data_IF_732719722725
#
_entry.id   IF_732719722725
#
_cell.length_a   1.000
_cell.length_b   1.000
_cell.length_c   1.000
_cell.angle_alpha   90.00
_cell.angle_beta   90.00
_cell.angle_gamma   90.00
#
_symmetry.space_group_name_H-M   'P 1'
#
loop_
_entity.id
_entity.type
_entity.pdbx_description
1 polymer ?
#
# COMPACT_ATOMS: atom_id res chain seq x y z
N UNK A 1 17.20 -10.64 4.36
CA UNK A 1 17.83 -9.31 3.48
C UNK A 1 18.74 -8.93 4.01
N UNK A 2 19.68 -8.60 3.12
CA UNK A 2 21.24 -7.61 3.41
C UNK A 2 21.17 -6.70 2.51
N UNK A 3 22.72 -6.12 2.70
CA UNK A 3 23.13 -4.65 1.93
C UNK A 3 23.27 -4.81 0.16
N UNK A 4 23.65 -6.38 -0.08
CA UNK A 4 23.68 -6.78 -1.53
C UNK A 4 22.66 -7.43 -1.66
N UNK A 5 21.68 -7.38 -1.13
CA UNK A 5 20.08 -7.73 -1.86
C UNK A 5 19.68 -6.87 -2.70
N UNK A 6 19.56 -7.08 -4.02
CA UNK A 6 19.36 -6.20 -5.17
C UNK A 6 17.48 -5.63 -4.70
N UNK A 7 17.95 -4.05 -5.46
CA UNK A 7 16.72 -3.17 -5.22
C UNK A 7 15.50 -4.04 -5.51
N UNK A 8 15.30 -4.24 -6.85
CA UNK A 8 13.89 -4.81 -7.14
C UNK A 8 13.61 -5.87 -6.68
N UNK A 9 14.55 -7.38 -5.83
CA UNK A 9 13.82 -7.79 -4.83
C UNK A 9 13.68 -7.09 -3.26
N UNK A 10 14.20 -6.23 -3.15
CA UNK A 10 14.10 -5.36 -1.86
C UNK A 10 12.26 -4.67 -1.94
N UNK A 11 12.54 -4.14 -3.27
CA UNK A 11 11.13 -3.40 -3.44
C UNK A 11 10.07 -4.34 -3.23
N UNK A 12 10.03 -5.42 -4.33
CA UNK A 12 9.17 -6.72 -4.41
C UNK A 12 8.82 -7.18 -2.58
N UNK A 13 9.50 -7.25 -2.02
CA UNK A 13 9.86 -7.93 -0.71
C UNK A 13 8.97 -6.82 0.29
N UNK A 14 9.32 -5.56 0.17
CA UNK A 14 9.02 -4.29 1.07
C UNK A 14 8.40 -3.74 0.31
N UNK A 15 6.84 -3.57 -0.44
CA UNK A 15 6.54 -2.83 -1.44
C UNK A 15 6.59 -1.05 -0.72
N UNK A 16 6.47 -0.51 0.24
CA UNK A 16 6.73 0.50 1.00
C UNK A 16 8.44 1.01 0.65
N UNK A 17 8.92 0.42 0.22
CA UNK A 17 10.80 0.94 0.41
C UNK A 17 11.03 2.04 -0.35
N UNK A 18 10.57 2.48 -1.35
CA UNK A 18 10.84 3.89 -2.22
C UNK A 18 9.98 4.45 -1.28
N UNK A 19 8.94 5.12 -0.83
CA UNK A 19 8.80 5.82 -0.37
C UNK A 19 9.59 5.95 1.45
N UNK A 20 9.84 4.86 1.45
CA UNK A 20 10.78 5.09 3.25
C UNK A 20 12.56 5.74 2.42
N UNK A 21 12.45 5.05 1.76
CA UNK A 21 13.90 5.89 1.40
C UNK A 21 14.28 7.21 0.15
N UNK A 22 12.91 7.28 -0.13
CA UNK A 22 12.73 8.82 -0.54
C UNK A 22 12.08 9.95 0.82
N UNK A 23 11.27 9.81 1.51
CA UNK A 23 10.97 10.27 2.79
C UNK A 23 12.37 11.19 3.79
N UNK A 24 13.03 9.79 3.80
CA UNK A 24 14.49 10.35 4.58
C UNK A 24 16.16 10.35 4.07
N UNK A 25 16.19 9.70 2.41
CA UNK A 25 17.31 10.12 1.98
C UNK A 25 17.15 10.82 0.88
N UNK A 26 16.06 11.24 0.13
CA UNK A 26 15.75 11.72 -1.18
C UNK A 26 16.17 10.60 -2.33
N UNK A 27 16.14 9.76 -1.80
CA UNK A 27 16.70 8.37 -2.89
C UNK A 27 15.30 8.64 -3.70
N UNK A 28 15.39 8.05 -4.85
CA UNK A 28 14.43 7.47 -6.11
C UNK A 28 13.26 8.19 -6.45
N UNK A 29 13.62 9.42 -5.93
CA UNK A 29 12.28 10.71 -6.66
C UNK A 29 12.45 11.20 -7.65
N UNK A 30 14.28 11.20 -8.73
CA UNK A 30 14.01 12.34 -9.62
C UNK A 30 15.07 11.48 -10.66
N UNK A 31 15.24 11.69 -11.40
CA UNK A 31 16.70 10.96 -12.58
C UNK A 31 17.62 11.16 -12.05
N UNK A 32 18.33 11.90 -11.50
CA UNK A 32 19.75 11.99 -10.96
C UNK A 32 19.60 10.97 -9.65
N UNK A 33 18.61 10.59 -8.77
CA UNK A 33 18.89 9.90 -7.63
C UNK A 33 18.04 9.12 -7.67
N UNK A 34 17.64 8.26 -8.97
CA UNK A 34 17.13 6.98 -9.33
C UNK A 34 18.01 6.10 -9.12
N UNK A 35 17.21 4.71 -8.99
CA UNK A 35 18.23 3.40 -8.92
C UNK A 35 17.65 2.24 -9.75
N UNK A 36 18.45 1.34 -10.22
CA UNK A 36 18.22 0.65 -10.77
C UNK A 36 18.11 -0.80 -10.47
N UNK A 37 17.03 -1.66 -10.75
CA UNK A 37 16.75 -2.67 -9.62
C UNK A 37 17.50 -3.43 -9.87
N UNK A 38 18.66 -3.68 -10.68
CA UNK A 38 19.67 -4.71 -11.10
C UNK A 38 20.64 -4.42 -9.91
N UNK A 39 20.56 -3.27 -9.37
CA UNK A 39 21.61 -2.63 -8.74
C UNK A 39 21.46 -3.11 -6.77
N UNK A 40 22.91 -3.16 -6.09
CA UNK A 40 22.18 -3.69 -4.77
C UNK A 40 22.00 -2.52 -3.92
N UNK A 41 21.64 -2.89 -2.60
CA UNK A 41 21.34 -1.43 -1.98
C UNK A 41 22.54 -1.07 -1.48
N UNK A 42 23.70 -1.89 -1.11
CA UNK A 42 25.46 -1.28 -0.98
C UNK A 42 25.61 -0.17 -2.20
N UNK A 43 25.70 -0.76 -3.20
CA UNK A 43 25.83 0.66 -4.79
C UNK A 43 25.38 1.84 -4.37
N UNK A 44 23.99 1.46 -4.42
CA UNK A 44 22.84 3.06 -3.99
C UNK A 44 23.46 3.31 -2.82
N UNK A 45 24.00 2.72 -2.19
CA UNK A 45 24.24 3.84 -0.73
C UNK A 45 25.49 4.11 -0.70
N UNK A 46 26.61 3.66 -1.42
CA UNK A 46 28.13 3.53 -1.55
C UNK A 46 28.04 5.43 -2.69
N UNK A 47 27.16 4.99 -3.76
CA UNK A 47 26.96 6.72 -4.73
C UNK A 47 26.51 7.64 -3.95
N UNK A 48 25.73 7.16 -3.11
CA UNK A 48 24.89 8.69 -2.67
C UNK A 48 25.67 8.83 -0.61
N UNK A 49 26.53 8.18 -1.14
CA UNK A 49 27.39 8.98 0.23
C UNK A 49 26.77 8.30 1.44
N UNK A 50 26.12 7.51 1.57
CA UNK A 50 25.21 7.04 2.96
C UNK A 50 25.46 5.58 3.45
N UNK A 51 25.51 5.20 4.58
CA UNK A 51 26.01 4.27 4.96
C UNK A 51 24.50 3.11 4.83
N UNK A 52 25.40 2.11 4.62
CA UNK A 52 24.05 1.27 3.73
C UNK A 52 23.10 0.37 4.66
N UNK A 53 24.25 -0.17 6.14
CA UNK A 53 23.65 -0.78 7.32
C UNK A 53 22.46 0.04 7.51
N UNK A 54 22.48 1.62 8.11
CA UNK A 54 21.53 2.52 8.51
C UNK A 54 20.68 2.63 7.75
N UNK A 55 20.46 2.74 6.31
CA UNK A 55 19.44 2.66 5.35
C UNK A 55 18.80 1.21 5.50
N UNK A 56 19.50 0.03 5.31
CA UNK A 56 19.00 -1.03 5.79
C UNK A 56 18.10 -1.45 6.98
N UNK A 57 18.33 -0.97 8.15
CA UNK A 57 18.02 -0.73 9.53
C UNK A 57 16.50 0.02 9.35
N UNK A 58 16.45 1.53 8.46
CA UNK A 58 15.77 2.17 8.10
C UNK A 58 14.36 1.82 7.58
N UNK A 59 14.93 0.79 6.35
CA UNK A 59 14.23 0.28 5.66
C UNK A 59 13.14 -0.98 6.15
N UNK A 60 13.90 -2.09 7.38
CA UNK A 60 13.50 -2.87 7.69
C UNK A 60 12.46 -2.41 8.98
N UNK A 61 12.58 -1.11 9.90
CA UNK A 61 12.01 -0.63 10.61
C UNK A 61 10.71 0.04 9.78
N UNK A 62 10.56 0.65 8.93
CA UNK A 62 9.62 1.31 7.89
C UNK A 62 8.79 0.10 7.54
N UNK A 63 9.28 -0.70 6.98
CA UNK A 63 7.66 -2.06 6.57
C UNK A 63 7.25 -2.78 8.03
N UNK A 64 8.09 -3.00 8.66
CA UNK A 64 7.34 -3.34 10.08
C UNK A 64 6.24 -2.53 10.39
N UNK A 65 6.78 -1.61 10.01
CA UNK A 65 5.32 -0.03 10.48
C UNK A 65 4.40 -0.02 9.41
N UNK A 66 4.92 -0.69 8.05
CA UNK A 66 3.61 -0.45 6.87
C UNK A 66 2.44 -1.83 7.47
N UNK A 67 3.31 -2.89 7.84
CA UNK A 67 2.91 -3.87 8.12
C UNK A 67 1.50 -3.33 9.31
N UNK A 68 1.48 -2.66 10.30
CA UNK A 68 0.61 -2.47 10.42
C UNK A 68 -0.49 -1.79 10.59
N UNK A 69 -0.47 -0.90 8.88
CA UNK A 69 -1.48 -0.44 8.36
C UNK A 69 -2.29 -1.30 7.17
N UNK A 70 -1.84 -2.58 7.85
CA UNK A 70 -2.76 -3.57 6.67
C UNK A 70 -3.80 -4.30 7.33
N UNK A 71 -4.82 -4.71 6.88
CA UNK A 71 -5.77 -5.13 7.41
C UNK A 71 -5.98 -6.82 6.58
N UNK A 72 -6.06 -7.77 7.23
CA UNK A 72 -6.23 -8.85 6.16
C UNK A 72 -8.32 -9.34 6.13
N UNK A 73 -8.06 -9.86 4.85
CA UNK A 73 -9.51 -10.47 4.52
C UNK A 73 -10.41 -10.59 5.52
N UNK A 74 -10.11 -11.86 5.99
CA UNK A 74 -10.50 -12.71 7.06
C UNK A 74 -11.08 -11.88 8.26
N UNK A 75 -10.29 -10.60 8.78
CA UNK A 75 -10.67 -9.94 9.82
C UNK A 75 -11.36 -8.90 9.45
N UNK A 76 -11.63 -8.71 8.28
CA UNK A 76 -12.72 -6.94 7.71
C UNK A 76 -13.80 -8.30 8.03
N UNK A 77 -13.58 -9.62 7.38
CA UNK A 77 -15.43 -10.63 7.28
C UNK A 77 -15.75 -10.55 8.95
N UNK A 78 -14.89 -10.77 9.66
CA UNK A 78 -14.99 -10.90 11.18
C UNK A 78 -16.11 -9.68 11.72
N UNK A 79 -15.55 -8.44 10.95
CA UNK A 79 -16.30 -7.07 12.04
C UNK A 79 -17.30 -7.17 11.07
N UNK A 80 -17.37 -6.97 9.72
CA UNK A 80 -18.68 -6.94 9.36
C UNK A 80 -19.48 -8.36 9.80
N UNK A 81 -19.54 -9.33 10.09
CA UNK A 81 -20.30 -9.92 11.29
C UNK A 81 -20.60 -10.17 12.12
N UNK A 82 -19.71 -9.10 12.45
CA UNK A 82 -19.91 -8.80 14.13
C UNK A 82 -20.77 -7.28 14.04
N UNK A 83 -21.50 -6.81 13.13
CA UNK A 83 -22.41 -5.62 12.53
C UNK A 83 -21.32 -4.12 12.71
N UNK A 84 -19.77 -4.42 12.74
CA UNK A 84 -19.34 -2.95 12.11
C UNK A 84 -19.19 -2.66 11.05
N UNK A 85 -19.77 -1.22 10.71
CA UNK A 85 -19.59 -1.03 9.38
C UNK A 85 -18.78 0.11 8.99
N UNK A 86 -18.36 -1.13 7.72
CA UNK A 86 -16.94 -0.43 6.89
C UNK A 86 -17.12 0.13 5.73
N UNK A 87 -16.42 1.46 5.94
CA UNK A 87 -15.95 2.16 4.65
C UNK A 87 -15.21 1.45 3.34
N UNK A 88 -15.57 1.29 2.38
CA UNK A 88 -14.42 0.72 1.63
C UNK A 88 -14.26 1.88 0.42
N UNK A 89 -12.77 2.15 0.30
CA UNK A 89 -12.57 2.71 -0.97
C UNK A 89 -11.61 2.16 -2.20
N UNK A 90 -11.95 1.36 -3.11
CA UNK A 90 -11.54 1.08 -4.41
C UNK A 90 -11.03 2.44 -5.20
N UNK A 91 -8.87 2.13 -5.08
CA UNK A 91 -8.35 2.91 -5.52
C UNK A 91 -7.76 2.11 -6.96
N UNK A 92 -8.71 1.43 -7.02
CA UNK A 92 -8.29 0.80 -8.81
C UNK A 92 -8.12 2.40 -9.82
N UNK A 93 -8.23 1.67 -11.15
CA UNK A 93 -9.06 2.07 -12.27
C UNK A 93 -10.50 2.24 -11.90
N UNK A 94 -10.90 3.53 -13.07
CA UNK A 94 -12.40 3.12 -13.07
C UNK A 94 -13.15 1.85 -13.53
N UNK A 95 -12.35 1.78 -15.17
CA UNK A 95 -12.81 0.76 -15.50
C UNK A 95 -12.95 -0.87 -14.40
N UNK A 96 -12.05 -1.07 -14.02
CA UNK A 96 -11.67 -2.34 -13.20
C UNK A 96 -12.78 -1.91 -12.07
N UNK A 97 -12.60 -1.26 -11.31
CA UNK A 97 -13.96 -0.50 -10.88
C UNK A 97 -15.10 -1.22 -11.28
N UNK A 98 -15.82 -0.54 -12.39
CA UNK A 98 -16.65 -1.00 -12.95
C UNK A 98 -17.47 -2.44 -13.66
N UNK A 99 -16.26 -2.84 -13.69
CA UNK A 99 -16.56 -4.12 -14.16
C UNK A 99 -16.63 -5.40 -13.01
N UNK A 100 -15.73 -5.15 -11.87
CA UNK A 100 -16.00 -5.22 -10.72
C UNK A 100 -15.41 -5.04 -9.43
N UNK A 101 -16.33 -5.06 -8.22
CA UNK A 101 -16.18 -4.44 -6.96
C UNK A 101 -16.66 -5.32 -5.89
N UNK A 102 -15.40 -4.83 -4.88
CA UNK A 102 -16.36 -5.21 -3.71
C UNK A 102 -17.41 -4.48 -3.23
N UNK A 103 -18.71 -5.26 -2.42
CA UNK A 103 -20.01 -4.54 -2.65
C UNK A 103 -20.17 -3.55 -1.34
N UNK A 104 -20.62 -2.74 -1.90
CA UNK A 104 -20.21 -1.32 -1.38
C UNK A 104 -19.36 -0.17 -1.46
N UNK A 105 -18.73 -0.79 -2.02
CA UNK A 105 -17.38 0.41 -2.34
C UNK A 105 -17.47 1.40 -2.86
N UNK A 106 -16.86 2.31 -2.56
CA UNK A 106 -16.72 3.65 -3.50
C UNK A 106 -15.40 3.78 -4.10
N UNK A 107 -15.78 4.55 -5.61
CA UNK A 107 -14.18 4.60 -6.41
C UNK A 107 -13.92 6.03 -5.79
N UNK A 108 -12.58 5.63 -5.35
CA UNK A 108 -11.59 6.70 -5.34
C UNK A 108 -11.26 7.62 -6.62
N UNK A 109 -11.89 9.06 -5.72
CA UNK A 109 -11.22 10.20 -6.47
C UNK A 109 -10.67 11.31 -5.79
N UNK A 110 -10.11 12.34 -6.64
CA UNK A 110 -9.87 13.99 -5.45
C UNK A 110 -11.04 14.40 -4.75
N UNK A 111 -12.18 14.27 -5.27
CA UNK A 111 -13.17 15.30 -4.66
C UNK A 111 -13.49 14.21 -3.42
N UNK A 112 -13.93 13.20 -2.84
CA UNK A 112 -13.94 12.30 -2.64
C UNK A 112 -12.70 12.09 -1.47
N UNK A 113 -11.42 12.48 -1.87
CA UNK A 113 -10.34 12.17 -0.75
C UNK A 113 -11.16 13.74 -0.45
N UNK A 114 -10.65 14.86 -0.72
CA UNK A 114 -10.71 15.87 -0.30
C UNK A 114 -12.08 16.07 0.78
N UNK A 115 -13.10 16.13 0.62
CA UNK A 115 -14.13 15.17 1.78
C UNK A 115 -14.03 14.62 2.44
N UNK A 116 -12.96 13.63 2.52
CA UNK A 116 -12.76 12.62 3.44
C UNK A 116 -11.62 13.22 4.30
N UNK A 117 -10.75 14.23 3.98
CA UNK A 117 -10.14 14.74 4.44
C UNK A 117 -10.37 15.91 5.61
N UNK A 118 -11.25 16.74 5.17
CA UNK A 118 -12.20 17.59 5.34
C UNK A 118 -13.04 16.83 6.94
N UNK A 119 -13.71 16.01 6.87
CA UNK A 119 -14.81 15.71 7.44
C UNK A 119 -13.57 14.43 8.67
N UNK A 120 -12.85 13.95 8.22
CA UNK A 120 -12.28 12.95 8.92
C UNK A 120 -13.19 12.21 9.75
N UNK A 121 -13.59 11.46 9.12
CA UNK A 121 -15.29 10.52 9.06
C UNK A 121 -14.78 9.33 10.32
N UNK A 122 -15.34 8.86 11.29
CA UNK A 122 -14.65 7.86 11.95
C UNK A 122 -15.32 6.34 11.60
N UNK A 123 -15.22 5.61 12.42
CA UNK A 123 -15.40 3.79 11.87
C UNK A 123 -13.80 3.61 11.05
N UNK A 124 -14.26 2.22 10.65
CA UNK A 124 -12.79 1.47 10.09
C UNK A 124 -13.14 1.75 8.67
N UNK A 125 -12.00 2.26 7.91
CA UNK A 125 -12.01 2.54 6.44
C UNK A 125 -11.18 1.53 6.15
N UNK A 126 -11.47 0.56 5.07
CA UNK A 126 -10.54 -0.14 4.22
C UNK A 126 -10.05 0.23 2.67
N UNK A 127 -9.32 0.82 2.33
CA UNK A 127 -8.92 0.84 1.17
C UNK A 127 -8.10 -0.32 0.59
N UNK A 128 -8.31 -0.63 -0.56
CA UNK A 128 -7.89 -1.78 -1.78
C UNK A 128 -8.07 -1.42 -3.48
N UNK A 129 -6.59 -2.14 -3.73
CA UNK A 129 -6.15 -2.30 -4.73
C UNK A 129 -6.42 -3.35 -5.41
N UNK A 130 -6.02 -3.99 -6.37
CA UNK A 130 -5.93 -5.06 -7.29
C UNK A 130 -5.22 -6.35 -6.03
N UNK A 131 -4.42 -6.14 -5.89
CA UNK A 131 -3.19 -7.63 -4.79
C UNK A 131 -2.78 -6.59 -3.98
N UNK A 132 -2.83 -5.67 -3.49
CA UNK A 132 -2.46 -4.96 -2.04
C UNK A 132 -0.93 -4.67 -2.46
N UNK A 133 -0.88 -4.62 -3.35
CA UNK A 133 0.76 -3.91 -3.52
C UNK A 133 1.28 -2.57 -3.63
N UNK A 134 0.13 -1.70 -4.36
CA UNK A 134 -0.07 -0.24 -4.41
C UNK A 134 -0.69 0.67 -3.25
N UNK A 135 -1.77 -0.20 -2.42
CA UNK A 135 -2.66 0.33 -1.47
C UNK A 135 -1.87 0.80 -0.41
N UNK A 136 -0.50 0.49 0.37
CA UNK A 136 -0.05 1.30 1.40
C UNK A 136 0.44 2.82 0.98
N UNK A 137 1.00 3.20 -0.01
CA UNK A 137 1.28 4.49 -0.08
C UNK A 137 0.11 5.56 -0.05
N UNK A 138 -1.55 4.70 -0.75
CA UNK A 138 -2.35 5.31 -0.07
C UNK A 138 -2.98 5.61 1.25
N UNK A 139 -3.12 4.65 2.17
CA UNK A 139 -3.23 4.59 3.48
C UNK A 139 -2.52 5.25 4.17
N UNK A 140 -0.89 5.46 4.15
CA UNK A 140 0.16 6.40 4.57
C UNK A 140 -0.23 7.91 4.19
N UNK A 141 -0.63 7.90 3.06
CA UNK A 141 -1.50 9.86 2.70
C UNK A 141 -2.55 9.68 3.25
N UNK A 142 -3.58 8.96 4.10
CA UNK A 142 -4.68 8.92 4.46
C UNK A 142 -4.38 9.37 6.02
N UNK A 143 -3.51 8.66 6.47
CA UNK A 143 -2.88 8.40 7.76
C UNK A 143 -2.51 9.73 7.94
N UNK A 144 -1.67 10.11 7.28
CA UNK A 144 -0.55 11.42 7.13
C UNK A 144 -1.65 13.22 7.23
N UNK A 145 -2.86 12.60 6.40
CA UNK A 145 -3.85 13.75 7.08
C UNK A 145 -4.66 13.37 7.67
N UNK A 146 -4.62 12.32 8.75
CA UNK A 146 -4.96 12.43 10.20
C UNK A 146 -6.41 11.39 10.12
N UNK A 147 -6.32 10.73 8.99
CA UNK A 147 -7.24 9.61 9.11
C UNK A 147 -6.47 8.19 9.66
N UNK A 148 -6.35 8.23 10.72
CA UNK A 148 -5.77 6.95 11.96
C UNK A 148 -6.45 5.67 11.23
N UNK A 149 -7.59 5.63 11.09
CA UNK A 149 -8.68 4.37 11.15
C UNK A 149 -8.72 4.04 9.46
N UNK A 150 -7.74 4.61 8.85
CA UNK A 150 -7.40 4.01 7.32
C UNK A 150 -6.40 2.77 7.34
N UNK A 151 -7.02 1.66 6.54
CA UNK A 151 -6.13 0.60 6.45
C UNK A 151 -6.16 -0.10 4.79
N UNK A 152 -5.09 -0.64 4.88
CA UNK A 152 -5.21 -1.19 3.28
C UNK A 152 -5.21 -3.36 3.56
N UNK A 153 -6.06 -3.22 2.43
CA UNK A 153 -6.46 -4.63 2.37
C UNK A 153 -5.44 -5.36 1.88
N UNK A 154 -5.10 -6.56 2.65
CA UNK A 154 -3.84 -7.35 2.21
C UNK A 154 -3.79 -8.27 1.29
N UNK A 155 -3.07 -8.19 0.15
CA UNK A 155 -3.66 -8.90 -1.17
C UNK A 155 -4.61 -8.64 -1.96
N UNK A 156 -5.42 -7.29 -1.34
CA UNK A 156 -6.73 -6.72 -2.19
C UNK A 156 -7.82 -7.07 -2.67
N UNK A 157 -8.16 -6.84 -3.61
CA UNK A 157 -9.31 -7.39 -4.15
C UNK A 157 -9.33 -8.98 -4.42
N UNK A 158 -8.15 -9.66 -5.22
CA UNK A 158 -7.86 -10.52 -5.10
C UNK A 158 -8.01 -11.55 -4.18
N UNK A 159 -7.09 -11.16 -3.08
CA UNK A 159 -7.40 -12.47 -1.98
C UNK A 159 -9.32 -12.03 -0.96
N UNK A 160 -9.55 -10.67 -1.19
CA UNK A 160 -10.93 -10.91 -0.95
C UNK A 160 -11.85 -12.12 -1.36
N UNK A 161 -11.77 -12.11 -2.82
CA UNK A 161 -12.28 -12.94 -3.82
C UNK A 161 -12.04 -14.36 -3.32
N UNK A 162 -10.74 -14.57 -3.17
CA UNK A 162 -10.67 -16.14 -2.88
C UNK A 162 -10.39 -16.44 -1.13
N UNK A 163 -10.86 -15.26 -0.41
CA UNK A 163 -10.80 -15.89 0.87
C UNK A 163 -12.05 -15.49 1.86
N UNK A 164 -13.08 -14.56 1.11
CA UNK A 164 -14.63 -14.23 1.94
C UNK A 164 -15.47 -13.78 0.40
N UNK A 165 -15.26 -13.60 -0.35
CA UNK A 165 -16.73 -13.58 -1.26
C UNK A 165 -16.08 -13.71 -2.96
N UNK A 166 -15.92 -14.89 -3.00
CA UNK A 166 -16.24 -15.62 -4.62
C UNK A 166 -17.25 -14.96 -5.58
N UNK A 167 -18.16 -14.04 -5.14
CA UNK A 167 -18.86 -13.73 -6.55
C UNK A 167 -18.23 -12.23 -6.49
N UNK A 168 -17.18 -11.65 -6.24
CA UNK A 168 -16.00 -10.61 -6.46
C UNK A 168 -15.47 -11.46 -7.73
N UNK A 169 -15.68 -11.71 -8.84
CA UNK A 169 -14.88 -12.19 -9.86
C UNK A 169 -13.16 -11.76 -10.19
N UNK A 170 -12.40 -12.92 -10.13
CA UNK A 170 -10.92 -12.44 -10.12
C UNK A 170 -10.35 -12.19 -11.53
N UNK A 171 -9.61 -11.29 -11.93
CA UNK A 171 -9.34 -11.22 -12.67
C UNK A 171 -7.85 -10.75 -13.27
N UNK A 172 -7.17 -10.67 -14.56
CA UNK A 172 -5.80 -10.51 -14.23
C UNK A 172 -5.66 -8.99 -15.36
N UNK A 173 -4.45 -8.34 -14.64
CA UNK A 173 -4.46 -7.18 -15.46
C UNK A 173 -3.21 -7.52 -16.43
N UNK A 174 -3.52 -7.78 -17.51
CA UNK A 174 -2.58 -7.52 -18.65
C UNK A 174 -1.71 -6.53 -18.44
N UNK A 175 -0.35 -6.81 -18.70
CA UNK A 175 0.55 -5.44 -18.68
C UNK A 175 0.86 -5.31 -19.75
#
# INVERSE_FOLDING_TARGET
MDVDTKMGELIAAMPGARRALFARYHLGGCQSCAFDEGETLAALCERAEIDSGEVLGHLLASHEHDLTMLIEPTEVKRRMDAGEEIRWLDVRTREEHEAVKITGAEFFHQELQEKIFAEKPGGLMVLYDHTGKYVLDQVAWFRGHGIANAFGLTGGNDAWSREVDAKVMRYRVEV
#
